data_IF_309720407426
#
_entry.id   IF_309720407426
#
_cell.length_a   1.000
_cell.length_b   1.000
_cell.length_c   1.000
_cell.angle_alpha   90.00
_cell.angle_beta   90.00
_cell.angle_gamma   90.00
#
_symmetry.space_group_name_H-M   'P 1'
#
loop_
_entity.id
_entity.type
_entity.pdbx_description
1 polymer ?
#
# COMPACT_ATOMS: atom_id res chain seq x y z
N UNK A 1 3.13 -6.07 16.06
CA UNK A 1 3.60 -5.87 14.67
C UNK A 1 2.90 -7.30 14.20
N UNK A 2 2.57 -6.89 12.92
CA UNK A 2 1.95 -8.32 12.27
C UNK A 2 2.20 -8.69 10.99
N UNK A 3 2.24 -9.97 10.53
CA UNK A 3 3.05 -10.40 9.43
C UNK A 3 2.88 -10.36 7.87
N UNK A 4 3.70 -10.61 7.02
CA UNK A 4 3.19 -10.23 5.66
C UNK A 4 1.89 -11.11 5.25
N UNK A 5 1.53 -12.35 5.77
CA UNK A 5 0.87 -12.82 5.59
C UNK A 5 -0.47 -12.29 5.49
N UNK A 6 -0.64 -11.64 7.06
CA UNK A 6 -2.02 -11.05 7.79
C UNK A 6 -1.96 -9.36 7.26
N UNK A 7 -1.13 -8.70 6.32
CA UNK A 7 -1.00 -7.39 5.88
C UNK A 7 -1.78 -7.75 4.71
N UNK A 8 -1.06 -8.90 4.00
CA UNK A 8 -1.69 -9.19 2.31
C UNK A 8 -3.38 -9.62 2.36
N UNK A 9 -3.67 -10.36 3.89
CA UNK A 9 -4.99 -10.79 3.73
C UNK A 9 -5.92 -9.73 4.06
N UNK A 10 -5.58 -8.60 4.27
CA UNK A 10 -6.20 -7.73 4.85
C UNK A 10 -6.70 -6.77 3.65
N UNK A 11 -5.32 -6.35 2.98
CA UNK A 11 -5.68 -5.85 1.97
C UNK A 11 -6.14 -6.53 0.93
N UNK A 12 -6.35 -7.74 0.72
CA UNK A 12 -7.05 -8.77 -0.34
C UNK A 12 -8.23 -8.24 -0.01
N UNK A 13 -8.34 -8.16 1.48
CA UNK A 13 -10.24 -8.33 1.54
C UNK A 13 -10.66 -6.66 1.67
N UNK A 14 -9.76 -6.24 1.35
CA UNK A 14 -10.42 -4.40 1.51
C UNK A 14 -10.26 -3.90 0.06
N UNK A 15 -9.49 -4.69 -0.57
CA UNK A 15 -9.65 -4.57 -2.56
C UNK A 15 -10.64 -3.43 -3.32
N UNK A 16 -11.76 -4.70 -3.32
CA UNK A 16 -12.92 -4.10 -3.59
C UNK A 16 -13.64 -2.99 -3.36
N UNK A 17 -13.48 -2.73 -2.24
CA UNK A 17 -14.19 -1.60 -1.56
C UNK A 17 -13.57 -0.18 -1.73
N UNK A 18 -11.85 -0.55 -1.58
CA UNK A 18 -10.90 -0.06 -1.95
C UNK A 18 -11.26 0.67 -3.63
N UNK A 19 -11.52 -0.25 -4.08
CA UNK A 19 -11.34 0.22 -5.58
C UNK A 19 -12.80 1.32 -5.79
N UNK A 20 -13.76 0.41 -5.29
CA UNK A 20 -14.99 1.10 -5.44
C UNK A 20 -15.12 2.54 -4.32
N UNK A 21 -14.87 2.70 -3.71
CA UNK A 21 -14.71 4.01 -3.02
C UNK A 21 -13.87 5.61 -3.77
N UNK A 22 -12.56 4.97 -3.63
CA UNK A 22 -11.16 5.53 -4.11
C UNK A 22 -11.12 5.67 -5.51
N UNK A 23 -11.54 4.46 -6.44
CA UNK A 23 -10.99 4.40 -7.74
C UNK A 23 -9.16 3.35 -7.85
N UNK A 24 -9.19 2.62 -6.37
CA UNK A 24 -8.18 2.28 -6.67
C UNK A 24 -8.03 1.26 -7.95
N UNK A 25 -7.37 1.27 -8.49
CA UNK A 25 -6.47 -0.08 -10.02
C UNK A 25 -5.74 -0.47 -9.42
N UNK A 26 -4.45 -0.21 -8.88
CA UNK A 26 -3.35 -1.60 -8.30
C UNK A 26 -3.08 -0.81 -6.98
N UNK A 27 -3.11 -2.28 -6.30
CA UNK A 27 -2.34 -2.40 -4.38
C UNK A 27 -1.44 -3.53 -4.46
N UNK A 28 -0.24 -2.76 -3.72
CA UNK A 28 0.79 -3.52 -3.72
C UNK A 28 1.31 -3.63 -2.39
N UNK A 29 1.88 -4.30 -1.82
CA UNK A 29 2.80 -4.01 -0.89
C UNK A 29 4.38 -3.66 -1.01
N UNK A 30 5.68 -3.32 -0.46
CA UNK A 30 6.81 -3.44 -0.84
C UNK A 30 7.56 -2.83 0.05
N UNK A 31 8.95 -2.83 0.34
CA UNK A 31 9.59 -2.41 1.65
C UNK A 31 9.46 -3.91 2.56
N UNK A 32 9.55 -3.92 3.64
CA UNK A 32 10.13 -4.64 4.85
C UNK A 32 9.36 -5.64 4.80
N UNK A 33 8.31 -5.35 4.68
CA UNK A 33 7.08 -6.05 4.76
C UNK A 33 6.89 -7.52 3.60
N UNK A 34 7.25 -6.43 2.59
CA UNK A 34 7.07 -7.52 1.33
C UNK A 34 8.46 -8.31 1.68
N UNK A 35 9.66 -7.86 2.26
CA UNK A 35 10.76 -9.29 1.90
C UNK A 35 10.57 -9.98 3.49
N UNK A 36 9.20 -9.51 4.19
CA UNK A 36 9.78 -10.92 5.44
C UNK A 36 10.52 -10.27 6.03
N UNK A 37 11.33 -8.90 6.52
CA UNK A 37 12.19 -8.89 7.13
C UNK A 37 11.91 -7.37 8.33
N UNK A 38 10.49 -7.43 8.46
CA UNK A 38 9.84 -6.61 9.23
C UNK A 38 10.25 -6.62 10.57
N UNK A 39 10.73 -5.57 11.01
CA UNK A 39 10.69 -5.29 12.76
C UNK A 39 9.25 -4.51 13.46
N UNK A 40 9.82 -4.44 14.57
CA UNK A 40 8.75 -3.97 15.27
C UNK A 40 8.70 -1.95 15.05
N UNK A 41 9.54 -1.55 14.69
CA UNK A 41 9.27 -0.62 13.80
C UNK A 41 9.25 0.33 12.66
N UNK A 42 8.94 -0.59 12.16
CA UNK A 42 9.09 -1.04 10.61
C UNK A 42 7.34 -0.30 10.44
N UNK A 43 7.30 0.63 9.21
CA UNK A 43 6.26 0.67 8.48
C UNK A 43 6.11 -0.31 7.61
N UNK A 44 4.55 -0.10 7.18
CA UNK A 44 3.74 -1.03 6.56
C UNK A 44 3.94 -0.31 5.03
N UNK A 45 4.48 -0.07 3.73
CA UNK A 45 5.01 0.35 2.80
C UNK A 45 3.98 -0.04 1.79
N UNK A 46 2.83 0.85 1.30
CA UNK A 46 1.56 0.22 0.30
C UNK A 46 1.61 1.08 -0.92
N UNK A 47 1.71 0.69 -1.97
CA UNK A 47 1.57 1.23 -3.38
C UNK A 47 0.79 1.21 -3.98
N UNK A 48 -0.22 2.01 -4.27
CA UNK A 48 -1.54 2.30 -4.95
C UNK A 48 -1.39 3.26 -6.04
N UNK A 49 -2.26 2.63 -7.45
CA UNK A 49 -2.61 3.38 -8.54
C UNK A 49 -3.97 3.85 -8.38
N UNK A 50 -4.28 5.13 -8.80
CA UNK A 50 -5.56 5.83 -8.41
C UNK A 50 -5.63 6.86 -9.23
N UNK A 51 -6.79 6.82 -9.71
CA UNK A 51 -7.14 8.29 -10.45
C UNK A 51 -6.84 9.52 -10.42
N UNK A 52 -6.03 10.33 -11.09
CA UNK A 52 -5.75 11.37 -10.35
C UNK A 52 -6.39 12.23 -9.96
N UNK A 53 -7.86 12.43 -10.51
CA UNK A 53 -8.66 13.29 -9.58
C UNK A 53 -8.90 12.63 -8.35
N UNK A 54 -8.55 12.18 -7.42
CA UNK A 54 -8.75 11.91 -6.42
C UNK A 54 -8.84 12.93 -5.38
N UNK A 55 -7.07 13.32 -5.67
CA UNK A 55 -7.01 14.68 -5.57
C UNK A 55 -6.33 14.60 -3.81
N UNK A 56 -7.06 15.44 -2.96
CA UNK A 56 -7.27 15.67 -1.39
C UNK A 56 -7.64 14.64 -0.67
N UNK A 57 -8.35 13.67 -1.66
CA UNK A 57 -8.96 12.24 -0.86
C UNK A 57 -8.12 11.06 -0.87
N UNK A 58 -7.16 11.75 -1.53
CA UNK A 58 -5.70 10.81 -1.41
C UNK A 58 -4.98 10.74 0.09
N UNK A 59 -5.43 11.39 1.34
CA UNK A 59 -4.86 11.74 2.32
C UNK A 59 -5.99 10.30 3.07
N UNK A 60 -6.95 10.92 3.07
CA UNK A 60 -8.72 10.07 3.29
C UNK A 60 -8.50 8.09 2.92
N UNK A 61 -7.43 8.34 1.46
CA UNK A 61 -7.40 6.84 1.29
C UNK A 61 -6.18 5.80 2.17
N UNK A 62 -5.12 6.91 2.23
CA UNK A 62 -4.10 6.31 2.61
C UNK A 62 -4.25 6.38 4.52
N UNK A 63 -5.36 7.17 4.98
CA UNK A 63 -5.91 7.13 6.57
C UNK A 63 -6.83 5.43 6.35
N UNK A 64 -7.44 5.38 5.71
CA UNK A 64 -7.98 4.33 5.40
C UNK A 64 -7.71 2.79 5.88
N UNK A 65 -5.94 2.87 4.87
CA UNK A 65 -5.44 1.73 4.62
C UNK A 65 -4.87 1.69 6.54
N UNK A 66 -4.21 2.93 6.81
CA UNK A 66 -3.53 2.50 7.95
C UNK A 66 -4.67 1.86 8.87
N UNK A 67 -5.35 2.81 8.99
CA UNK A 67 -6.74 2.15 10.20
C UNK A 67 -7.15 0.70 9.77
N UNK A 68 -6.92 0.07 8.43
CA UNK A 68 -7.40 -1.38 8.55
C UNK A 68 -5.75 -2.20 8.94
N UNK A 69 -4.95 -2.05 8.85
CA UNK A 69 -3.98 -2.74 8.31
C UNK A 69 -3.48 -2.61 10.27
N UNK A 70 -3.85 -1.62 11.02
CA UNK A 70 -3.61 -1.89 12.28
C UNK A 70 -2.35 -1.41 12.92
N UNK A 71 -1.72 -0.68 11.44
CA UNK A 71 -0.14 -0.44 12.13
C UNK A 71 -0.01 0.63 11.14
N UNK A 72 1.62 1.79 11.31
CA UNK A 72 1.46 2.98 10.77
C UNK A 72 2.04 1.93 9.60
N UNK A 73 1.20 3.16 8.31
CA UNK A 73 1.61 2.79 6.92
C UNK A 73 1.91 4.11 6.11
N UNK A 74 3.17 3.73 5.18
CA UNK A 74 3.21 4.68 4.50
C UNK A 74 2.36 4.38 2.88
N UNK A 75 1.65 5.69 2.75
CA UNK A 75 0.58 5.30 1.02
C UNK A 75 1.33 5.73 0.31
N UNK A 76 1.76 5.28 -0.37
CA UNK A 76 2.48 6.12 -2.10
C UNK A 76 1.87 6.05 -3.14
N UNK A 77 1.11 7.12 -4.26
CA UNK A 77 1.06 6.77 -4.97
C UNK A 77 2.36 6.50 -6.79
N UNK A 78 1.61 5.69 -7.45
CA UNK A 78 3.14 5.23 -8.24
C UNK A 78 2.91 6.77 -9.38
N UNK A 79 2.42 7.45 -9.30
CA UNK A 79 2.31 8.48 -10.21
C UNK A 79 3.76 9.60 -9.30
N UNK A 80 3.72 9.46 -7.97
CA UNK A 80 4.54 9.88 -7.04
C UNK A 80 6.29 9.86 -6.84
N UNK A 81 6.12 8.65 -7.86
CA UNK A 81 7.38 7.95 -7.94
C UNK A 81 8.44 7.93 -9.08
N UNK A 82 9.48 8.91 -8.79
CA UNK A 82 10.50 8.64 -9.93
C UNK A 82 10.83 7.22 -10.02
N UNK A 83 11.61 7.27 -11.37
CA UNK A 83 12.18 5.87 -11.90
C UNK A 83 13.31 5.61 -11.30
N UNK A 84 14.16 6.34 -10.79
CA UNK A 84 15.71 5.62 -9.51
C UNK A 84 14.74 5.17 -8.49
N UNK A 85 13.80 5.63 -8.01
CA UNK A 85 12.94 4.90 -6.61
C UNK A 85 12.16 3.62 -6.83
N UNK A 86 11.62 3.93 -8.00
CA UNK A 86 10.68 2.82 -8.26
C UNK A 86 11.27 1.52 -9.15
N UNK A 87 12.49 1.68 -9.70
CA UNK A 87 13.44 0.54 -9.26
C UNK A 87 13.90 -0.22 -8.34
N UNK A 88 13.76 0.63 -7.13
CA UNK A 88 14.19 -0.31 -5.94
C UNK A 88 12.60 -1.03 -5.23
N UNK A 89 11.67 -0.07 -5.69
CA UNK A 89 10.25 -0.10 -5.28
C UNK A 89 9.98 -1.77 -5.64
N UNK A 90 10.52 -1.92 -7.23
CA UNK A 90 10.08 -2.74 -8.19
C UNK A 90 10.36 -3.95 -7.75
N UNK A 91 11.34 -4.35 -7.06
CA UNK A 91 12.14 -5.60 -6.51
C UNK A 91 11.45 -5.99 -5.75
N UNK A 92 10.64 -5.76 -5.09
CA UNK A 92 10.31 -6.14 -3.80
C UNK A 92 8.45 -6.31 -3.86
N UNK A 93 8.36 -5.74 -4.73
CA UNK A 93 6.99 -5.49 -5.36
C UNK A 93 6.01 -6.43 -5.05
N UNK A 94 4.91 -7.05 -4.60
CA UNK A 94 4.43 -8.07 -4.37
C UNK A 94 2.48 -7.35 -4.34
N UNK A 95 2.16 -7.79 -5.49
CA UNK A 95 0.76 -7.64 -6.26
C UNK A 95 -0.10 -7.97 -5.09
N UNK A 96 -1.19 -6.82 -4.54
CA UNK A 96 -2.71 -7.50 -3.95
C UNK A 96 -3.59 -7.93 -5.15
N UNK A 97 -4.08 -9.18 -5.24
CA UNK A 97 -4.83 -9.52 -6.35
C UNK A 97 -6.17 -9.81 -5.48
#
# INVERSE_FOLDING_TARGET
>A
MRTTHVVLALLRAARPQLAREFGVTRLALFGSYARGDQREDSDVDVLVEVDPSIGLRFVELADRIEALLGVRSDVVSRRAIGPRHWMRIERDLVDVR
#
